data_IF_728612054909
#
_entry.id   IF_728612054909
#
_cell.length_a   1.000
_cell.length_b   1.000
_cell.length_c   1.000
_cell.angle_alpha   90.00
_cell.angle_beta   90.00
_cell.angle_gamma   90.00
#
_symmetry.space_group_name_H-M   'P 1'
#
loop_
_entity.id
_entity.type
_entity.pdbx_description
1 polymer ?
#
# COMPACT_ATOMS: atom_id res chain seq x y z
N UNK A 1 -3.16 -5.62 0.80
CA UNK A 1 -4.03 -4.71 0.86
C UNK A 1 -3.69 -4.51 -1.15
N UNK A 2 -4.77 -3.69 -1.70
CA UNK A 2 -4.30 -2.95 -2.50
C UNK A 2 -5.18 -1.73 -3.01
N UNK A 3 -4.43 -0.45 -3.25
CA UNK A 3 -5.46 0.52 -3.82
C UNK A 3 -4.41 0.39 -5.53
N UNK A 4 -5.98 0.76 -6.02
CA UNK A 4 -6.00 1.33 -7.38
C UNK A 4 -6.30 2.70 -7.66
N UNK A 5 -5.46 3.35 -8.60
CA UNK A 5 -5.47 4.59 -8.64
C UNK A 5 -5.92 5.10 -10.50
N UNK A 6 -7.15 5.10 -11.08
CA UNK A 6 -7.28 5.01 -12.56
C UNK A 6 -6.51 5.80 -13.31
N UNK A 7 -6.69 7.31 -12.64
CA UNK A 7 -6.18 8.37 -13.41
C UNK A 7 -5.00 8.01 -13.58
N UNK A 8 -4.33 7.50 -13.11
CA UNK A 8 -2.71 7.74 -13.28
C UNK A 8 -2.22 6.12 -13.45
N UNK A 9 -3.31 4.90 -13.53
CA UNK A 9 -2.99 4.02 -14.14
C UNK A 9 -1.98 2.90 -12.85
N UNK A 10 -1.98 3.42 -11.96
CA UNK A 10 -0.97 3.15 -10.94
C UNK A 10 -1.75 1.78 -9.85
N UNK A 11 -0.78 1.24 -9.71
CA UNK A 11 -1.66 -0.33 -8.86
C UNK A 11 -0.25 -0.09 -7.52
N UNK A 12 -1.40 -0.04 -6.16
CA UNK A 12 -0.31 0.18 -5.04
C UNK A 12 -0.54 -1.27 -4.25
N UNK A 13 0.76 -2.09 -4.41
CA UNK A 13 0.56 -3.15 -3.46
C UNK A 13 0.71 -3.63 -1.64
N UNK A 14 0.11 -3.37 -1.06
CA UNK A 14 0.53 -3.35 0.43
C UNK A 14 0.27 -4.87 0.92
N UNK A 15 1.89 -5.38 0.80
CA UNK A 15 1.68 -7.01 1.38
C UNK A 15 2.75 -6.40 2.66
N UNK A 16 2.62 -6.51 3.72
CA UNK A 16 3.00 -7.28 5.49
C UNK A 16 4.28 -7.88 5.18
N UNK A 17 4.22 -8.98 4.09
CA UNK A 17 5.42 -10.24 4.23
C UNK A 17 6.32 -9.31 3.33
N UNK A 18 6.06 -8.17 2.54
CA UNK A 18 6.72 -7.39 1.34
C UNK A 18 7.39 -8.48 0.08
N UNK A 19 5.90 -9.21 0.22
CA UNK A 19 5.54 -10.44 -0.76
C UNK A 19 5.33 -9.52 -2.16
N UNK A 20 5.58 -10.04 -3.35
CA UNK A 20 5.47 -9.15 -4.87
C UNK A 20 3.81 -9.90 -4.84
N UNK A 21 3.32 -9.67 -6.42
CA UNK A 21 2.17 -10.05 -6.65
C UNK A 21 2.30 -10.99 -7.40
N UNK A 22 1.73 -12.19 -7.03
CA UNK A 22 1.41 -13.20 -8.42
C UNK A 22 1.26 -12.55 -9.81
N UNK A 23 1.64 -13.18 -11.08
CA UNK A 23 2.26 -12.59 -12.25
C UNK A 23 0.54 -12.91 -12.50
N UNK A 24 -0.31 -13.69 -12.91
CA UNK A 24 -1.52 -13.99 -12.78
C UNK A 24 -2.60 -13.23 -12.15
N UNK A 25 -2.59 -12.85 -11.20
CA UNK A 25 -2.89 -11.49 -10.76
C UNK A 25 -2.29 -10.04 -11.63
N UNK A 26 -1.31 -9.51 -11.38
CA UNK A 26 -0.76 -8.63 -12.48
C UNK A 26 -1.54 -8.64 -13.94
N UNK A 27 -1.56 -9.77 -14.71
CA UNK A 27 -2.14 -9.64 -15.77
C UNK A 27 -3.20 -9.24 -15.67
N UNK A 28 -4.44 -9.96 -14.97
CA UNK A 28 -5.67 -9.71 -14.44
C UNK A 28 -6.18 -8.13 -14.41
N UNK A 29 -5.05 -7.79 -13.63
CA UNK A 29 -5.16 -6.38 -13.12
C UNK A 29 -4.88 -4.95 -14.14
N UNK A 30 -3.80 -5.94 -14.70
CA UNK A 30 -3.73 -5.36 -16.44
C UNK A 30 -4.70 -5.19 -17.54
N UNK A 31 -5.46 -6.40 -17.05
CA UNK A 31 -6.75 -6.05 -17.75
C UNK A 31 -7.98 -5.32 -17.42
N UNK A 32 -7.83 -5.14 -16.31
CA UNK A 32 -8.98 -4.42 -15.76
C UNK A 32 -8.90 -2.86 -15.62
N UNK A 33 -7.87 -2.53 -15.69
CA UNK A 33 -7.69 -0.93 -15.08
C UNK A 33 -7.86 -0.52 -16.60
N UNK A 34 -8.58 0.35 -17.30
CA UNK A 34 -9.01 0.82 -18.64
C UNK A 34 -7.36 1.77 -18.87
N UNK A 35 -6.73 1.57 -19.52
CA UNK A 35 -5.65 1.53 -20.02
C UNK A 35 -5.65 2.54 -21.54
N UNK A 36 -5.58 3.96 -21.84
CA UNK A 36 -5.08 4.62 -22.97
C UNK A 36 -4.29 3.61 -23.39
N UNK A 37 -4.43 3.39 -25.52
CA UNK A 37 -3.24 2.55 -25.57
C UNK A 37 -2.27 3.19 -25.43
N UNK A 38 -1.20 2.57 -25.35
CA UNK A 38 0.22 3.08 -25.37
C UNK A 38 0.71 3.38 -23.88
N UNK A 39 -0.32 3.27 -22.64
CA UNK A 39 -0.25 4.06 -21.44
C UNK A 39 -0.16 2.36 -20.41
N UNK A 40 1.17 2.26 -19.58
CA UNK A 40 1.74 1.73 -18.68
C UNK A 40 1.08 1.66 -17.37
N UNK A 41 0.65 0.27 -17.21
CA UNK A 41 0.46 0.02 -15.70
C UNK A 41 1.62 0.62 -15.10
N UNK A 42 1.71 1.28 -13.89
CA UNK A 42 2.97 1.22 -12.76
C UNK A 42 2.36 0.63 -11.81
N UNK A 43 3.20 -0.16 -11.16
CA UNK A 43 3.02 -1.32 -9.89
C UNK A 43 3.90 -0.66 -8.62
N UNK A 44 3.58 -0.60 -8.05
CA UNK A 44 4.89 -0.11 -6.16
C UNK A 44 4.43 -0.75 -5.05
N UNK A 45 5.44 -1.06 -4.94
CA UNK A 45 5.21 -2.68 -3.72
C UNK A 45 6.59 -1.53 -2.69
N UNK A 46 5.57 -0.22 -1.86
CA UNK A 46 5.86 0.23 -0.72
C UNK A 46 6.76 -0.66 0.32
N UNK A 47 8.00 -0.79 0.39
CA UNK A 47 8.85 -1.53 1.36
C UNK A 47 8.92 -0.96 2.82
N UNK A 48 7.27 -1.01 3.35
CA UNK A 48 7.62 -1.02 5.27
C UNK A 48 6.74 -1.67 5.62
N UNK A 49 6.79 -1.45 6.93
CA UNK A 49 6.34 -2.43 8.05
C UNK A 49 5.87 -3.58 7.69
N UNK A 50 7.28 -4.15 8.26
CA UNK A 50 6.73 -6.09 7.85
C UNK A 50 6.36 -5.96 8.78
N UNK A 51 5.68 -7.24 8.70
CA UNK A 51 5.24 -8.01 10.39
C UNK A 51 6.53 -8.68 10.51
N UNK A 52 6.02 -9.06 12.08
CA UNK A 52 7.15 -10.12 12.65
C UNK A 52 6.83 -10.74 12.70
N UNK A 53 5.75 -11.29 13.08
CA UNK A 53 4.94 -12.45 13.66
C UNK A 53 3.38 -12.81 12.13
N UNK A 54 2.95 -13.86 12.39
CA UNK A 54 2.16 -14.41 11.41
C UNK A 54 0.73 -13.87 11.34
N UNK A 55 -0.05 -13.29 12.58
CA UNK A 55 -1.10 -13.22 12.74
C UNK A 55 -1.31 -11.72 13.11
N UNK A 56 0.08 -11.02 12.44
CA UNK A 56 -0.40 -8.88 12.73
C UNK A 56 -0.91 -9.05 11.51
N UNK A 57 -1.13 -9.74 10.34
CA UNK A 57 -1.14 -8.97 8.97
C UNK A 57 -2.59 -8.56 8.45
N UNK A 58 -4.02 -8.59 9.86
CA UNK A 58 -4.99 -8.28 9.75
C UNK A 58 -4.74 -6.08 10.48
N UNK A 59 -3.91 -6.32 11.76
CA UNK A 59 -3.38 -5.22 12.36
C UNK A 59 -2.32 -4.35 11.07
N UNK A 60 -1.51 -4.52 10.77
CA UNK A 60 -1.56 -3.76 9.43
C UNK A 60 -2.24 -3.48 8.18
N UNK A 61 -3.12 -4.31 8.04
CA UNK A 61 -4.08 -4.10 6.89
C UNK A 61 -5.08 -2.93 7.48
N UNK A 62 -5.55 -3.00 9.05
CA UNK A 62 -5.93 -1.64 9.35
C UNK A 62 -5.10 -0.26 9.55
N UNK A 63 -4.02 -0.39 9.78
CA UNK A 63 -3.11 1.16 9.69
C UNK A 63 -3.09 1.24 8.65
N UNK A 64 -2.76 0.32 7.51
CA UNK A 64 -2.85 0.62 6.03
C UNK A 64 -3.73 1.96 5.64
N UNK A 65 -4.84 1.06 6.14
CA UNK A 65 -6.07 1.62 6.11
C UNK A 65 -6.57 3.17 6.17
N UNK A 66 -6.36 3.24 7.79
CA UNK A 66 -6.14 4.54 8.19
C UNK A 66 -5.18 5.64 8.12
N UNK A 67 -3.83 4.87 7.33
CA UNK A 67 -3.11 5.89 6.66
C UNK A 67 -3.39 6.24 5.37
N UNK A 68 -4.05 5.75 4.84
CA UNK A 68 -5.18 6.07 3.15
C UNK A 68 -5.83 6.95 3.11
N UNK A 69 -6.81 7.00 4.11
CA UNK A 69 -7.81 8.00 4.52
C UNK A 69 -6.95 9.10 5.03
N UNK A 70 -5.68 9.36 5.96
CA UNK A 70 -5.60 10.43 6.47
C UNK A 70 -4.85 10.98 5.23
N UNK A 71 -3.84 10.32 4.44
CA UNK A 71 -2.78 10.92 3.36
C UNK A 71 -3.69 11.31 2.44
N UNK A 72 -4.76 11.31 2.05
CA UNK A 72 -5.82 11.47 0.89
C UNK A 72 -4.71 10.29 -0.41
N UNK A 73 -5.15 9.91 -1.44
CA UNK A 73 -4.39 8.85 -2.28
C UNK A 73 -3.29 10.32 -3.01
N UNK A 74 -2.72 10.57 -2.38
CA UNK A 74 -1.40 11.06 -3.38
C UNK A 74 -0.17 10.17 -3.94
N UNK A 75 0.63 11.06 -5.13
CA UNK A 75 1.20 10.35 -5.91
C UNK A 75 2.82 9.72 -4.76
N UNK A 76 2.87 10.31 -3.71
CA UNK A 76 4.37 10.04 -3.21
C UNK A 76 4.37 9.17 -1.95
N UNK A 77 3.75 7.95 -2.91
CA UNK A 77 3.71 6.75 -0.90
C UNK A 77 4.55 6.29 -0.27
N UNK A 78 6.04 6.68 -0.89
CA UNK A 78 7.37 6.22 0.24
C UNK A 78 7.26 7.23 1.07
N UNK A 79 7.46 8.71 0.54
CA UNK A 79 7.86 9.96 1.64
C UNK A 79 6.30 9.52 2.74
N UNK A 80 5.68 9.67 2.08
CA UNK A 80 4.14 9.66 3.46
C UNK A 80 3.81 8.80 4.21
N UNK A 81 4.50 7.32 3.39
CA UNK A 81 4.86 5.96 4.53
C UNK A 81 6.20 6.14 5.31
N UNK A 82 7.41 7.32 5.33
CA UNK A 82 8.34 7.21 5.82
C UNK A 82 7.95 8.43 6.90
N UNK A 83 7.18 9.35 6.77
CA UNK A 83 6.79 10.39 7.47
C UNK A 83 5.19 9.89 8.47
N UNK A 84 4.93 9.30 8.10
CA UNK A 84 3.47 8.81 8.82
C UNK A 84 3.82 8.00 9.95
N UNK A 85 4.92 7.40 10.30
CA UNK A 85 5.78 6.17 10.43
C UNK A 85 6.65 7.03 11.30
N UNK A 86 7.36 7.89 11.09
CA UNK A 86 8.58 8.28 11.81
C UNK A 86 7.92 9.90 12.35
N UNK A 87 6.81 10.05 11.99
CA UNK A 87 5.63 11.28 13.00
C UNK A 87 5.14 10.77 13.84
N UNK A 88 5.23 10.68 15.37
CA UNK A 88 4.09 11.14 16.26
C UNK A 88 2.87 9.73 16.15
N UNK A 89 2.85 8.84 15.83
CA UNK A 89 1.60 7.80 16.31
C UNK A 89 2.20 6.01 16.62
N UNK A 90 2.99 5.60 16.73
CA UNK A 90 3.34 4.27 17.09
C UNK A 90 3.76 4.47 18.51
N UNK A 91 4.92 5.08 19.10
CA UNK A 91 5.15 5.46 20.36
C UNK A 91 3.90 5.92 21.46
N UNK A 92 2.37 6.34 20.95
CA UNK A 92 1.79 6.31 21.24
C UNK A 92 0.29 4.99 21.72
N UNK A 93 0.41 4.41 20.46
CA UNK A 93 -0.49 3.37 20.64
C UNK A 93 0.53 1.90 21.55
N UNK A 94 1.71 2.21 21.52
CA UNK A 94 1.76 0.76 22.27
C UNK A 94 1.80 1.42 24.29
N UNK A 95 1.56 2.76 24.51
CA UNK A 95 1.13 3.41 25.77
C UNK A 95 -0.02 2.97 26.24
N UNK A 96 -1.18 2.90 25.40
CA UNK A 96 -2.82 2.75 25.85
C UNK A 96 -3.45 1.74 24.95
N UNK A 97 -2.38 0.54 24.72
CA UNK A 97 -2.79 -1.12 24.50
C UNK A 97 -2.41 -1.43 25.88
#
# INVERSE_FOLDING_TARGET
MMVIIPKQCKIIWFCSLHRKMKNDLRTMLQGVIGKSRGQLVQILYPKCNQQVDSWECGFYVMCWIKTIIRAVITDDWNEVMMYTFNTLQIKIIFNYI
#
